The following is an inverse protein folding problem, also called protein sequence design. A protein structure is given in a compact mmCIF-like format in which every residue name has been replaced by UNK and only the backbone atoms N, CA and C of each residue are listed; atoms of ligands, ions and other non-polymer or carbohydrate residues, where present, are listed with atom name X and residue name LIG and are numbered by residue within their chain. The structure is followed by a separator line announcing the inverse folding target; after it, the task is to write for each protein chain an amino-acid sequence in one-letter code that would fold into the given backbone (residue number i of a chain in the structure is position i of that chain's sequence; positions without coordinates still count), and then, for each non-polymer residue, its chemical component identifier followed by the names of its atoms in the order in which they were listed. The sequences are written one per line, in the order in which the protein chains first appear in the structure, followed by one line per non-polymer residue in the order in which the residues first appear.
data_IF_963081848750
#
_entry.id   IF_963081848750
#
_cell.length_a   1.000
_cell.length_b   1.000
_cell.length_c   1.000
_cell.angle_alpha   90.00
_cell.angle_beta   90.00
_cell.angle_gamma   90.00
#
_symmetry.space_group_name_H-M   'P 1'
#
loop_
_entity.id
_entity.type
_entity.pdbx_description
1 polymer ?
#
# COMPACT_ATOMS: atom_id res chain seq x y z
N UNK A 1 -4.35 6.34 5.49
CA UNK A 1 -2.77 5.90 4.65
C UNK A 1 -2.39 4.60 5.47
N UNK A 2 -2.15 3.55 4.62
CA UNK A 2 -1.60 2.07 4.85
C UNK A 2 -0.44 2.24 5.78
N UNK A 3 -0.19 1.81 6.74
CA UNK A 3 1.79 1.56 6.87
C UNK A 3 2.51 0.63 6.38
N UNK A 4 3.49 0.70 6.07
CA UNK A 4 4.53 -0.35 5.63
C UNK A 4 4.22 -1.86 6.14
N UNK A 5 3.44 -2.10 7.42
CA UNK A 5 2.95 -3.48 7.35
C UNK A 5 1.83 -3.35 6.55
N UNK A 6 1.14 -2.81 7.11
CA UNK A 6 -0.26 -3.11 6.33
C UNK A 6 -0.43 -2.80 4.55
N UNK A 7 0.48 -1.81 4.19
CA UNK A 7 0.20 -2.28 2.72
C UNK A 7 1.19 -3.61 2.45
N UNK A 8 1.88 -4.46 2.86
CA UNK A 8 2.85 -5.36 2.68
C UNK A 8 1.32 -7.14 3.00
N UNK A 9 0.93 -6.79 4.51
CA UNK A 9 -0.15 -7.85 4.42
C UNK A 9 -1.42 -7.56 3.35
N UNK A 10 -1.77 -6.32 3.19
CA UNK A 10 -2.38 -5.77 2.09
C UNK A 10 -2.52 -6.56 0.43
N UNK A 11 -1.19 -6.44 0.54
CA UNK A 11 -0.54 -7.05 -0.96
C UNK A 11 -0.36 -8.20 -0.71
N UNK A 12 -0.21 -9.11 0.02
CA UNK A 12 -0.51 -10.43 0.38
C UNK A 12 -1.55 -11.06 -0.21
N UNK A 13 -2.92 -10.16 0.83
CA UNK A 13 -4.55 -10.74 0.55
C UNK A 13 -4.97 -10.31 -0.98
N UNK A 14 -4.59 -8.91 -1.53
CA UNK A 14 -4.62 -9.18 -3.03
C UNK A 14 -4.15 -9.67 -4.00
N UNK A 15 -2.95 -10.13 -3.90
CA UNK A 15 -2.04 -11.66 -4.75
C UNK A 15 -2.85 -12.83 -4.53
N UNK A 16 -3.32 -13.25 -2.98
CA UNK A 16 -3.61 -14.72 -3.29
C UNK A 16 -5.51 -14.71 -3.31
N UNK A 17 -6.13 -13.13 -3.52
CA UNK A 17 -7.50 -12.96 -3.69
C UNK A 17 -8.04 -12.37 -4.95
N UNK A 18 -7.08 -11.86 -5.43
CA UNK A 18 -7.13 -11.28 -6.48
C UNK A 18 -8.05 -12.27 -7.85
N UNK A 19 -9.37 -11.74 -8.35
CA UNK A 19 -10.37 -12.49 -9.18
C UNK A 19 -11.57 -13.53 -8.33
N UNK A 20 -10.92 -13.56 -7.03
CA UNK A 20 -11.96 -14.34 -6.37
C UNK A 20 -12.55 -13.57 -5.12
N UNK A 21 -13.92 -14.26 -5.17
CA UNK A 21 -15.06 -13.73 -3.66
C UNK A 21 -14.35 -13.76 -2.40
N UNK A 22 -13.82 -15.07 -2.09
CA UNK A 22 -12.96 -15.10 -0.39
C UNK A 22 -11.94 -15.79 -0.67
N UNK A 23 -10.76 -16.00 -0.10
CA UNK A 23 -10.20 -16.75 0.19
C UNK A 23 -10.17 -17.50 1.80
N UNK A 24 -9.31 -18.81 1.71
CA UNK A 24 -9.15 -19.08 3.19
C UNK A 24 -7.74 -19.05 3.00
N UNK A 25 -7.23 -18.63 4.38
CA UNK A 25 -6.04 -17.97 4.67
C UNK A 25 -5.62 -18.44 6.26
N UNK A 26 -4.36 -19.37 6.33
CA UNK A 26 -4.18 -19.92 7.74
C UNK A 26 -3.52 -18.59 7.95
N UNK A 27 -3.11 -17.81 9.19
CA UNK A 27 -2.42 -16.60 10.04
C UNK A 27 -0.99 -17.05 9.61
N UNK A 28 -0.48 -18.36 9.80
CA UNK A 28 0.13 -18.89 9.85
C UNK A 28 1.33 -18.37 8.12
N UNK A 29 0.53 -18.98 6.94
CA UNK A 29 0.93 -18.12 5.73
C UNK A 29 0.92 -17.28 5.38
N UNK A 30 0.52 -16.12 6.45
CA UNK A 30 0.70 -14.71 5.95
C UNK A 30 1.85 -14.49 6.62
N UNK A 31 2.53 -15.19 7.95
CA UNK A 31 3.60 -14.43 8.27
C UNK A 31 4.85 -15.38 7.64
N UNK A 32 5.12 -16.49 7.11
CA UNK A 32 5.71 -17.09 6.49
C UNK A 32 6.07 -16.22 4.93
N UNK A 33 5.03 -15.75 4.30
CA UNK A 33 4.97 -15.05 2.93
C UNK A 33 5.79 -13.88 3.08
N UNK A 34 5.76 -13.13 4.11
CA UNK A 34 5.89 -11.75 4.72
C UNK A 34 7.38 -11.48 4.76
N UNK A 35 8.11 -13.03 5.48
CA UNK A 35 9.81 -13.24 5.35
C UNK A 35 10.25 -13.63 4.14
N UNK A 36 10.94 -12.74 3.79
CA UNK A 36 12.58 -11.62 4.21
C UNK A 36 12.39 -10.03 4.35
N UNK A 37 10.48 -9.98 4.13
CA UNK A 37 10.49 -8.36 3.93
C UNK A 37 10.33 -7.97 5.11
N UNK A 38 9.60 -8.73 6.23
CA UNK A 38 9.50 -7.51 7.58
C UNK A 38 9.40 -8.95 8.51
N UNK A 39 9.57 -8.92 9.38
CA UNK A 39 9.31 -9.95 10.82
C UNK A 39 8.42 -8.84 11.48
N UNK A 40 6.97 -9.85 11.46
CA UNK A 40 5.99 -9.05 12.44
C UNK A 40 6.08 -10.21 13.26
N UNK A 41 5.46 -9.20 14.61
CA UNK A 41 4.57 -10.47 15.68
C UNK A 41 3.09 -10.04 15.58
N UNK A 42 2.85 -11.44 16.19
CA UNK A 42 1.00 -11.68 16.25
C UNK A 42 0.33 -10.44 16.40
N UNK A 43 0.21 -9.73 17.66
CA UNK A 43 0.00 -8.56 18.16
C UNK A 43 0.15 -7.61 17.05
N UNK A 44 1.36 -7.31 16.09
CA UNK A 44 1.19 -6.55 15.08
C UNK A 44 0.60 -7.05 13.67
N UNK A 45 0.79 -7.99 13.23
CA UNK A 45 -0.38 -8.63 12.43
C UNK A 45 -1.80 -8.59 12.77
N UNK A 46 -2.51 -9.01 13.87
CA UNK A 46 -3.82 -9.02 14.25
C UNK A 46 -3.68 -7.16 14.79
N UNK A 47 -2.97 -6.10 14.99
CA UNK A 47 -3.58 -4.90 14.77
C UNK A 47 -3.56 -4.60 13.36
N UNK A 48 -2.56 -4.82 12.34
CA UNK A 48 -2.63 -4.66 10.84
C UNK A 48 -4.02 -4.67 10.35
N UNK A 49 -4.24 -6.98 10.55
CA UNK A 49 -5.58 -7.20 9.66
C UNK A 49 -6.60 -6.07 10.65
N UNK A 50 -7.19 -5.94 11.79
CA UNK A 50 -8.26 -5.02 12.08
C UNK A 50 -8.12 -4.09 11.73
N UNK A 51 -6.94 -3.48 11.74
CA UNK A 51 -6.99 -1.81 10.68
C UNK A 51 -7.49 -2.03 9.12
N UNK A 52 -6.88 -2.95 8.58
CA UNK A 52 -7.39 -2.94 7.11
C UNK A 52 -8.90 -3.73 7.13
N UNK A 53 -9.44 -4.02 7.93
CA UNK A 53 -10.99 -4.24 8.12
C UNK A 53 -11.56 -2.98 8.55
N UNK A 54 -11.11 -2.76 9.31
CA UNK A 54 -11.75 -0.82 10.29
C UNK A 54 -11.78 0.11 9.23
N UNK A 55 -10.67 -0.18 8.10
CA UNK A 55 -10.51 1.02 6.97
C UNK A 55 -11.49 0.30 5.82
N UNK A 56 -12.12 -0.69 5.44
CA UNK A 56 -12.98 -1.55 4.54
C UNK A 56 -12.13 -1.97 3.70
N UNK A 57 -10.83 -2.03 3.45
CA UNK A 57 -10.68 -2.90 2.36
C UNK A 57 -10.48 -4.74 2.48
N UNK A 58 -10.55 -4.61 3.71
CA UNK A 58 -11.07 -6.49 3.41
C UNK A 58 -12.16 -6.69 4.55
N UNK A 59 -12.97 -7.51 4.27
CA UNK A 59 -13.84 -8.59 5.41
C UNK A 59 -13.30 -9.78 5.50
N UNK A 60 -13.02 -10.01 7.03
CA UNK A 60 -12.67 -11.26 7.53
C UNK A 60 -13.37 -11.98 8.54
N UNK A 61 -13.94 -13.06 8.15
CA UNK A 61 -14.70 -14.16 8.54
C UNK A 61 -13.98 -15.55 9.11
N UNK A 62 -14.10 -15.46 10.68
CA UNK A 62 -12.92 -15.93 11.36
C UNK A 62 -13.93 -17.42 11.44
N UNK A 63 -13.71 -18.76 10.21
CA UNK A 63 -14.74 -19.89 10.41
C UNK A 63 -13.54 -21.47 10.93
N UNK A 64 -14.05 -21.89 11.77
CA UNK A 64 -13.71 -23.26 12.20
C UNK A 64 -14.21 -24.21 11.46
N UNK A 65 -12.65 -24.60 10.37
CA UNK A 65 -12.49 -26.19 9.91
C UNK A 65 -11.93 -26.82 10.29
N UNK A 66 -12.52 -28.44 10.89
CA UNK A 66 -11.68 -29.10 11.89
C UNK A 66 -10.84 -28.64 12.40
N UNK A 67 -11.34 -27.82 13.47
CA UNK A 67 -10.69 -27.73 14.49
C UNK A 67 -9.62 -26.63 14.72
N UNK A 68 -8.87 -26.17 13.10
CA UNK A 68 -8.21 -25.06 12.67
C UNK A 68 -8.96 -23.55 12.43
N UNK A 69 -8.52 -22.82 13.13
CA UNK A 69 -9.08 -21.47 12.74
C UNK A 69 -8.67 -20.76 11.21
N UNK A 70 -9.53 -20.81 10.57
CA UNK A 70 -9.12 -20.15 9.12
C UNK A 70 -9.80 -19.10 9.26
N UNK A 71 -8.80 -18.10 8.25
CA UNK A 71 -9.41 -17.09 7.92
C UNK A 71 -10.40 -16.95 6.74
N UNK A 72 -11.56 -16.75 6.77
CA UNK A 72 -11.93 -16.57 5.56
C UNK A 72 -12.14 -14.96 4.95
N UNK A 73 -10.82 -14.24 4.08
CA UNK A 73 -11.08 -13.03 3.75
C UNK A 73 -11.46 -12.82 2.46
N UNK A 74 -12.62 -11.78 2.29
CA UNK A 74 -12.61 -11.04 0.92
C UNK A 74 -12.45 -9.61 0.81
N UNK A 75 -12.21 -9.75 -0.43
CA UNK A 75 -11.73 -8.31 -0.46
C UNK A 75 -12.78 -7.49 -1.01
N UNK A 76 -12.77 -6.61 -0.06
CA UNK A 76 -13.68 -4.84 -0.71
C UNK A 76 -13.63 -4.06 -1.75
N UNK A 77 -14.49 -3.50 -2.18
CA UNK A 77 -14.16 -2.62 -3.06
C UNK A 77 -13.00 -1.41 -3.30
N UNK A 78 -13.36 -1.00 -2.10
CA UNK A 78 -11.07 -0.25 -1.82
C UNK A 78 -10.05 -1.45 -2.13
N UNK A 79 -10.37 -2.63 -1.21
CA UNK A 79 -9.00 -3.77 -1.73
C UNK A 79 -8.74 -3.95 -2.95
N UNK A 80 -9.94 -4.09 -3.61
CA UNK A 80 -9.58 -4.31 -5.29
C UNK A 80 -8.85 -3.12 -5.99
N UNK A 81 -9.49 -1.66 -5.52
CA UNK A 81 -8.35 -0.64 -6.07
C UNK A 81 -7.13 -0.16 -5.40
N UNK A 82 -6.87 -1.02 -4.61
CA UNK A 82 -5.00 -1.23 -4.21
C UNK A 82 -4.13 -1.17 -5.01
N UNK A 83 -4.25 -1.61 -5.55
CA UNK A 83 -3.16 -1.47 -6.39
C UNK A 83 -3.17 -0.55 -7.66
N UNK A 84 -4.68 -0.13 -8.16
CA UNK A 84 -4.55 0.88 -8.76
C UNK A 84 -4.03 2.39 -7.84
N UNK A 85 -4.69 2.43 -6.92
CA UNK A 85 -4.22 3.45 -5.94
C UNK A 85 -2.89 3.40 -5.64
N UNK A 86 -2.05 2.24 -5.37
CA UNK A 86 -0.64 2.42 -5.57
C UNK A 86 0.00 2.81 -6.24
N UNK A 87 -0.38 2.60 -7.89
CA UNK A 87 0.13 2.55 -8.99
C UNK A 87 -0.29 4.22 -9.52
N UNK A 88 -1.01 4.98 -8.90
CA UNK A 88 -1.48 6.27 -9.13
C UNK A 88 -0.66 7.10 -8.32
N UNK A 89 -1.00 6.68 -7.16
CA UNK A 89 0.48 7.75 -5.85
C UNK A 89 1.78 7.35 -6.28
N UNK A 90 2.23 6.42 -6.74
CA UNK A 90 3.89 6.45 -7.71
C UNK A 90 3.66 7.73 -8.39
N UNK A 91 3.08 7.52 -9.51
CA UNK A 91 3.27 8.65 -10.35
C UNK A 91 2.90 9.76 -9.99
N UNK A 92 2.13 10.14 -9.34
CA UNK A 92 1.49 11.19 -8.93
C UNK A 92 2.62 12.31 -7.97
N UNK A 93 3.18 11.21 -6.76
CA UNK A 93 4.22 11.87 -6.55
C UNK A 93 5.25 11.84 -7.11
N UNK A 94 5.77 11.16 -8.26
CA UNK A 94 6.59 11.52 -9.55
C UNK A 94 6.68 12.98 -10.01
N UNK A 95 5.11 13.25 -10.88
CA UNK A 95 5.25 14.14 -10.81
C UNK A 95 5.19 15.43 -10.16
N UNK A 96 4.86 15.77 -9.03
CA UNK A 96 5.34 17.14 -8.07
C UNK A 96 6.49 16.84 -7.88
N UNK A 97 7.50 15.95 -8.01
CA UNK A 97 8.73 16.26 -8.20
C UNK A 97 9.13 16.69 -9.41
N UNK A 98 8.62 16.27 -10.63
CA UNK A 98 9.23 16.56 -11.92
C UNK A 98 8.69 18.53 -11.91
N UNK A 99 7.27 18.69 -11.17
CA UNK A 99 7.00 20.07 -11.39
C UNK A 99 7.69 21.03 -10.24
N UNK A 100 8.30 20.51 -8.82
CA UNK A 100 8.94 21.34 -8.33
C UNK A 100 10.23 21.46 -8.82
N UNK A 101 11.13 20.60 -9.31
CA UNK A 101 12.50 20.75 -10.06
C UNK A 101 12.49 21.89 -11.42
N UNK A 102 11.25 21.46 -11.86
CA UNK A 102 11.20 22.16 -13.28
C UNK A 102 10.88 23.58 -12.79
N UNK A 103 10.11 24.19 -11.89
CA UNK A 103 9.96 25.73 -11.36
C UNK A 103 10.67 26.22 -10.95
N UNK A 104 11.83 25.51 -10.21
CA UNK A 104 13.27 25.72 -9.96
C UNK A 104 13.97 26.08 -10.95
N UNK A 105 13.88 25.42 -12.10
CA UNK A 105 15.21 25.41 -12.98
C UNK A 105 14.31 26.71 -13.59
N UNK A 106 12.95 27.05 -13.82
CA UNK A 106 12.99 28.39 -14.48
C UNK A 106 12.98 29.56 -13.65
N UNK A 107 12.95 29.35 -12.60
CA UNK A 107 13.51 30.54 -11.33
C UNK A 107 14.41 30.84 -11.36
N UNK A 108 15.73 29.83 -11.83
CA UNK A 108 17.08 29.92 -11.65
C UNK A 108 17.65 30.30 -13.06
N UNK A 109 16.83 29.74 -14.08
CA UNK A 109 16.93 31.06 -15.50
C UNK A 109 16.63 32.22 -15.96
N UNK A 110 15.43 32.57 -15.16
CA UNK A 110 14.92 33.94 -15.07
C UNK A 110 16.08 34.97 -13.69
N UNK A 111 16.43 34.19 -13.16
CA UNK A 111 17.86 35.30 -12.38
C UNK A 111 18.85 35.19 -13.32
N UNK A 112 19.19 34.17 -14.34
CA UNK A 112 20.38 34.37 -15.01
C UNK A 112 19.92 35.38 -16.03
N UNK A 113 19.15 35.41 -16.66
CA UNK A 113 19.00 36.21 -17.65
C UNK A 113 18.89 37.69 -16.87
N UNK A 114 17.98 38.05 -16.28
CA UNK A 114 17.79 39.30 -15.18
C UNK A 114 19.63 39.79 -15.26
N UNK A 115 20.36 39.26 -14.79
CA UNK A 115 22.14 39.02 -14.46
C UNK A 115 22.36 39.35 -15.58
N UNK A 116 22.38 39.19 -16.85
CA UNK A 116 22.95 39.11 -18.13
C UNK A 116 22.02 40.46 -18.37
N UNK A 117 21.14 40.75 -18.76
CA UNK A 117 20.36 42.21 -19.18
C UNK A 117 21.16 43.11 -18.31
N UNK A 118 21.53 43.05 -16.84
CA UNK A 118 20.99 44.31 -16.11
C UNK A 118 22.68 44.39 -15.83
N UNK A 119 23.96 43.71 -16.58
CA UNK A 119 25.30 43.45 -16.82
C UNK A 119 25.76 43.76 -15.13
N UNK A 120 25.55 42.89 -14.27
CA UNK A 120 25.86 42.87 -12.76
C UNK A 120 27.32 42.40 -12.84
#
# INVERSE_FOLDING_TARGET
MLNKIEKQVMKYFYNRCCNKESCLIRPEDIKISLIPDLEINDTELDRAVNNLIYDGYIDLVVSDNKGLPVYCVSLKSKGQAFLREMENTKKENRYLIIRSIALAVLGVVATWLIKLIFNI
#
